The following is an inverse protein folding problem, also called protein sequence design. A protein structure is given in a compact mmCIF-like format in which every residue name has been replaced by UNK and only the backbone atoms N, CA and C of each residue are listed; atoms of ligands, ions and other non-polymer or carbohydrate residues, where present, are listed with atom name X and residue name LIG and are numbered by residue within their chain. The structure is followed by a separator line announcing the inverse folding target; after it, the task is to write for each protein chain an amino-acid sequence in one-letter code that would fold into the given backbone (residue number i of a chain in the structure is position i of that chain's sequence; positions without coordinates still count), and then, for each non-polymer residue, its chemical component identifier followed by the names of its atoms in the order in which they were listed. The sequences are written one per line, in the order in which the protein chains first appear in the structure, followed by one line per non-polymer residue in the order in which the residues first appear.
data_IF_045391409651
#
_entry.id   IF_045391409651
#
_cell.length_a   1.000
_cell.length_b   1.000
_cell.length_c   1.000
_cell.angle_alpha   90.00
_cell.angle_beta   90.00
_cell.angle_gamma   90.00
#
_symmetry.space_group_name_H-M   'P 1'
#
loop_
_entity.id
_entity.type
_entity.pdbx_description
1 polymer ?
#
# COMPACT_ATOMS: atom_id res chain seq x y z
N UNK A 1 48.08 32.25 -34.69
CA UNK A 1 47.34 31.96 -33.20
C UNK A 1 46.27 33.25 -33.17
N UNK A 2 45.15 32.81 -33.59
CA UNK A 2 43.65 33.87 -33.19
C UNK A 2 43.12 33.68 -31.82
N UNK A 3 43.60 34.66 -31.00
CA UNK A 3 43.00 35.20 -30.02
C UNK A 3 41.49 34.53 -29.65
N UNK A 4 40.66 33.56 -29.25
CA UNK A 4 39.76 33.28 -28.77
C UNK A 4 38.61 33.52 -27.37
N UNK A 5 39.09 34.58 -27.22
CA UNK A 5 39.02 35.40 -25.62
C UNK A 5 37.34 35.96 -25.95
N UNK A 6 36.62 35.22 -25.32
CA UNK A 6 34.93 36.27 -25.69
C UNK A 6 34.95 37.06 -24.45
N UNK A 7 34.53 38.54 -24.32
CA UNK A 7 34.48 38.82 -22.94
C UNK A 7 33.44 38.58 -22.22
N UNK A 8 33.94 38.08 -21.15
CA UNK A 8 33.93 37.91 -19.71
C UNK A 8 31.58 38.28 -19.47
N UNK A 9 31.48 39.29 -20.24
CA UNK A 9 29.80 39.44 -20.02
C UNK A 9 29.18 38.84 -20.86
N UNK A 10 29.42 37.98 -22.32
CA UNK A 10 28.38 37.13 -22.42
C UNK A 10 28.22 35.84 -21.93
N UNK A 11 29.73 35.20 -20.84
CA UNK A 11 28.83 34.04 -20.51
C UNK A 11 27.64 33.67 -19.54
N UNK A 12 27.40 35.35 -18.82
CA UNK A 12 25.95 34.84 -18.13
C UNK A 12 24.80 34.82 -19.37
N UNK A 13 24.87 35.58 -20.37
CA UNK A 13 24.15 35.38 -21.39
C UNK A 13 23.51 34.41 -22.40
N UNK A 14 24.28 33.97 -22.16
CA UNK A 14 24.32 32.45 -23.03
C UNK A 14 24.70 31.30 -22.22
N UNK A 15 24.39 31.01 -20.92
CA UNK A 15 23.83 30.49 -20.26
C UNK A 15 22.31 30.58 -19.51
N UNK A 16 21.88 32.03 -19.40
CA UNK A 16 20.96 32.14 -19.26
C UNK A 16 20.00 32.01 -20.69
N UNK A 17 20.42 31.99 -21.72
CA UNK A 17 19.67 31.43 -23.02
C UNK A 17 19.85 30.14 -23.00
N UNK A 18 20.68 29.66 -23.26
CA UNK A 18 20.78 27.51 -22.68
C UNK A 18 19.53 27.19 -22.21
N UNK A 19 19.60 27.52 -20.45
CA UNK A 19 18.68 27.38 -19.60
C UNK A 19 17.57 27.64 -19.71
N UNK A 20 16.80 28.81 -20.36
CA UNK A 20 15.79 29.23 -21.25
C UNK A 20 15.48 28.37 -22.18
N UNK A 21 16.34 27.87 -23.16
CA UNK A 21 16.17 26.93 -24.09
C UNK A 21 15.79 25.25 -24.35
N UNK A 22 16.50 25.07 -22.72
CA UNK A 22 16.37 23.71 -22.27
C UNK A 22 14.58 23.55 -21.49
N UNK A 23 14.82 24.56 -20.74
CA UNK A 23 13.00 24.67 -20.28
C UNK A 23 12.24 24.84 -21.33
N UNK A 24 12.59 25.77 -22.54
CA UNK A 24 10.82 25.99 -23.39
C UNK A 24 10.97 24.36 -24.22
N UNK A 25 12.36 23.66 -24.33
CA UNK A 25 12.43 21.65 -24.78
C UNK A 25 11.90 20.93 -23.56
N UNK A 26 12.30 21.08 -22.16
CA UNK A 26 11.35 20.50 -21.15
C UNK A 26 9.76 20.81 -21.29
N UNK A 27 9.61 22.46 -21.66
CA UNK A 27 8.04 22.37 -21.66
C UNK A 27 7.20 21.72 -22.70
N UNK A 28 8.05 21.83 -24.41
CA UNK A 28 7.61 21.33 -25.36
C UNK A 28 7.52 19.89 -25.37
N UNK A 29 8.54 19.18 -24.74
CA UNK A 29 8.48 17.70 -24.51
C UNK A 29 7.55 17.17 -23.82
N UNK A 30 6.78 18.36 -22.93
CA UNK A 30 5.89 18.07 -21.06
C UNK A 30 4.55 18.25 -22.26
N UNK A 31 4.85 18.87 -22.97
CA UNK A 31 3.51 19.21 -24.22
C UNK A 31 3.11 18.26 -25.22
N UNK A 32 4.06 17.43 -25.72
CA UNK A 32 4.06 16.55 -26.93
C UNK A 32 3.95 14.80 -26.29
N UNK A 33 4.11 14.67 -24.99
CA UNK A 33 3.66 13.57 -24.62
C UNK A 33 2.35 13.92 -23.67
N UNK A 34 1.26 13.08 -24.95
CA UNK A 34 0.23 13.20 -24.84
C UNK A 34 -0.20 12.57 -23.30
N UNK A 35 0.27 13.45 -22.33
CA UNK A 35 0.09 12.54 -20.61
C UNK A 35 -1.56 12.66 -20.43
N UNK A 36 -1.95 11.03 -20.37
CA UNK A 36 -2.88 11.26 -19.89
C UNK A 36 -4.05 12.30 -18.68
N UNK A 37 -4.87 12.16 -19.11
CA UNK A 37 -5.32 13.71 -18.43
C UNK A 37 -6.05 12.90 -17.25
N UNK A 38 -5.21 13.20 -15.99
CA UNK A 38 -5.78 11.86 -14.75
C UNK A 38 -7.42 11.97 -14.61
N UNK A 39 -8.12 13.08 -14.62
CA UNK A 39 -9.39 13.23 -14.74
C UNK A 39 -10.38 12.00 -15.46
N UNK A 40 -9.60 12.02 -16.71
CA UNK A 40 -10.38 10.79 -17.33
C UNK A 40 -10.01 9.31 -17.49
N UNK A 41 -9.25 9.36 -16.38
CA UNK A 41 -8.68 7.52 -15.88
C UNK A 41 -10.42 6.95 -15.17
N UNK A 42 -10.55 5.90 -15.23
CA UNK A 42 -11.38 5.47 -14.01
C UNK A 42 -11.54 5.21 -12.76
N UNK A 43 -12.14 5.35 -11.98
CA UNK A 43 -12.36 5.59 -10.84
C UNK A 43 -12.01 6.91 -10.13
N UNK A 44 -11.44 8.25 -11.36
CA UNK A 44 -10.88 9.37 -10.76
C UNK A 44 -11.65 10.09 -9.27
N UNK A 45 -13.17 9.90 -9.66
CA UNK A 45 -14.36 10.61 -9.07
C UNK A 45 -14.28 9.84 -7.53
N UNK A 46 -14.07 8.38 -7.55
CA UNK A 46 -14.50 7.67 -6.63
C UNK A 46 -13.32 7.13 -5.46
N UNK A 47 -11.99 7.81 -6.06
CA UNK A 47 -10.78 7.60 -5.54
C UNK A 47 -11.09 8.92 -4.91
N UNK A 48 -11.39 10.17 -5.36
CA UNK A 48 -10.97 11.47 -4.71
C UNK A 48 -12.39 11.78 -3.84
N UNK A 49 -13.48 11.03 -3.85
CA UNK A 49 -14.33 10.73 -2.97
C UNK A 49 -14.21 9.58 -1.71
N UNK A 50 -13.53 8.62 -2.19
CA UNK A 50 -12.96 8.16 -0.75
C UNK A 50 -11.76 8.74 0.29
N UNK A 51 -10.48 9.38 -0.71
CA UNK A 51 -9.94 10.35 -0.30
C UNK A 51 -10.33 11.37 0.53
N UNK A 52 -11.23 12.33 0.25
CA UNK A 52 -12.37 12.86 0.68
C UNK A 52 -12.64 12.45 2.16
N UNK A 53 -13.36 11.13 2.02
CA UNK A 53 -13.97 10.84 3.18
C UNK A 53 -12.89 10.64 4.44
N UNK A 54 -11.72 10.13 3.84
CA UNK A 54 -10.39 9.91 4.88
C UNK A 54 -10.08 11.02 5.51
N UNK A 55 -10.10 12.63 4.95
CA UNK A 55 -9.58 13.75 4.96
C UNK A 55 -11.06 14.06 5.82
N UNK A 56 -11.84 13.83 6.01
CA UNK A 56 -12.79 14.89 6.70
C UNK A 56 -12.56 13.82 8.38
N UNK A 57 -12.37 12.52 8.29
CA UNK A 57 -11.93 11.77 9.88
C UNK A 57 -11.27 11.40 10.42
N UNK A 58 -10.21 12.41 9.75
CA UNK A 58 -8.84 13.04 10.58
C UNK A 58 -8.90 13.62 11.64
N UNK A 59 -9.12 13.65 12.84
CA UNK A 59 -9.71 14.11 14.11
C UNK A 59 -8.53 14.83 14.32
N UNK A 60 -9.20 16.11 14.60
CA UNK A 60 -8.07 17.31 15.40
C UNK A 60 -6.24 17.20 16.10
N UNK A 61 -6.23 15.91 16.72
CA UNK A 61 -5.02 15.54 17.25
C UNK A 61 -4.08 14.40 16.15
N UNK A 62 -4.51 14.58 14.58
CA UNK A 62 -4.22 13.14 13.75
C UNK A 62 -4.70 11.93 13.84
N UNK A 63 -5.48 11.81 14.89
CA UNK A 63 -6.22 10.04 15.27
C UNK A 63 -7.41 10.09 13.91
N UNK A 64 -7.46 8.82 13.63
CA UNK A 64 -8.90 8.55 12.53
C UNK A 64 -9.88 8.17 13.63
N UNK A 65 -10.95 9.26 12.92
CA UNK A 65 -12.42 8.41 13.86
C UNK A 65 -12.55 7.25 12.58
N UNK A 66 -12.26 5.91 13.35
CA UNK A 66 -11.59 4.74 12.32
C UNK A 66 -12.88 4.15 11.88
N UNK A 67 -13.86 4.22 12.94
CA UNK A 67 -15.43 3.36 12.32
C UNK A 67 -16.46 4.28 12.25
N UNK A 68 -17.29 4.00 11.36
CA UNK A 68 -18.90 4.91 11.36
C UNK A 68 -19.30 4.05 10.77
N UNK A 69 -20.71 4.64 11.12
CA UNK A 69 -21.84 3.49 10.12
C UNK A 69 -22.59 4.65 8.88
N UNK A 70 -22.80 3.74 7.63
CA UNK A 70 -23.78 4.58 6.69
C UNK A 70 -24.86 5.28 7.88
N UNK A 71 -25.57 4.54 8.63
CA UNK A 71 -26.26 5.36 9.26
C UNK A 71 -25.92 6.20 10.47
N UNK A 72 -26.37 7.87 10.22
CA UNK A 72 -25.66 8.25 11.15
C UNK A 72 -25.80 8.48 12.54
N UNK A 73 -27.13 7.63 13.07
CA UNK A 73 -27.56 7.30 14.19
C UNK A 73 -26.79 6.88 15.54
N UNK A 74 -26.25 5.54 14.13
CA UNK A 74 -25.58 4.78 14.94
C UNK A 74 -24.00 5.12 15.28
N UNK A 75 -23.76 5.31 16.46
CA UNK A 75 -22.07 5.68 17.13
C UNK A 75 -21.42 4.96 17.56
N UNK A 76 -19.95 5.24 17.48
CA UNK A 76 -19.22 3.62 17.36
C UNK A 76 -17.73 4.05 18.74
N UNK A 77 -18.06 3.41 19.50
CA UNK A 77 -16.50 3.78 21.00
C UNK A 77 -14.92 4.23 19.80
N UNK A 78 -14.57 5.07 19.78
CA UNK A 78 -13.17 5.19 19.05
C UNK A 78 -11.84 4.78 19.95
N UNK A 79 -12.52 4.22 21.32
CA UNK A 79 -11.65 3.69 22.10
C UNK A 79 -10.66 2.34 21.85
N UNK A 80 -11.30 1.40 20.32
CA UNK A 80 -10.28 0.48 20.04
C UNK A 80 -9.98 0.69 18.46
N UNK A 81 -8.26 0.66 18.43
CA UNK A 81 -7.68 1.06 17.32
C UNK A 81 -6.67 -0.10 17.22
N UNK A 82 -5.90 0.41 16.07
CA UNK A 82 -5.06 -0.18 15.82
C UNK A 82 -3.89 0.23 14.87
N UNK A 83 -2.16 0.13 15.20
CA UNK A 83 -1.32 0.89 14.84
C UNK A 83 -1.09 0.73 13.51
N UNK A 84 -1.02 -0.53 12.99
CA UNK A 84 -0.77 -1.20 11.86
C UNK A 84 -1.25 -0.85 10.53
N UNK A 85 -3.12 -0.80 11.42
CA UNK A 85 -3.94 0.11 10.45
C UNK A 85 -4.21 1.12 10.18
N UNK A 86 -3.85 2.16 11.09
CA UNK A 86 -2.83 3.55 11.09
C UNK A 86 -1.94 3.82 9.93
N UNK A 87 -1.15 2.97 9.89
CA UNK A 87 0.16 3.12 8.80
C UNK A 87 -0.23 2.72 7.78
N UNK A 88 -1.34 1.71 7.36
CA UNK A 88 -1.77 1.12 6.31
C UNK A 88 -2.76 2.37 5.22
N UNK A 89 -3.23 3.03 6.10
CA UNK A 89 -4.31 4.56 5.99
C UNK A 89 -3.10 5.36 5.58
N UNK A 90 -1.82 6.19 6.08
CA UNK A 90 -0.90 6.76 5.76
C UNK A 90 -0.70 6.41 4.31
N UNK A 91 0.03 5.42 4.39
CA UNK A 91 0.19 4.52 3.11
C UNK A 91 -0.50 4.77 2.11
N UNK A 92 -2.20 4.45 1.43
CA UNK A 92 -2.50 4.89 0.81
C UNK A 92 -2.96 5.90 0.60
N UNK A 93 -2.71 7.31 1.52
CA UNK A 93 -2.78 8.44 1.30
C UNK A 93 -1.51 8.82 0.65
N UNK A 94 -0.14 8.11 1.40
CA UNK A 94 0.80 8.61 -0.06
C UNK A 94 0.58 8.41 -1.30
N UNK A 95 0.39 6.90 -1.45
CA UNK A 95 0.21 6.44 -2.78
C UNK A 95 -0.72 7.28 -3.51
N UNK A 96 -1.90 7.76 -3.04
CA UNK A 96 -3.05 9.13 -3.59
C UNK A 96 -1.89 10.13 -4.19
N UNK A 97 -1.01 10.66 -3.55
CA UNK A 97 -0.29 11.98 -3.92
C UNK A 97 0.28 11.04 -4.82
N UNK A 98 1.36 10.35 -4.97
CA UNK A 98 2.50 10.27 -6.03
C UNK A 98 1.74 9.42 -7.68
N UNK A 99 0.42 9.44 -7.36
CA UNK A 99 -0.37 9.67 -8.35
C UNK A 99 -1.14 10.54 -9.13
N UNK A 100 -0.26 11.83 -8.47
CA UNK A 100 -0.50 13.29 -9.01
C UNK A 100 -2.17 13.76 -8.88
N UNK A 101 -2.80 13.09 -7.69
CA UNK A 101 -4.19 13.55 -7.16
C UNK A 101 -3.68 15.23 -6.29
N UNK A 102 -5.04 15.65 -6.11
CA UNK A 102 -5.32 16.97 -5.45
C UNK A 102 -4.57 16.95 -4.16
N UNK A 103 -3.65 17.46 -3.83
CA UNK A 103 -2.57 17.85 -3.00
C UNK A 103 -3.38 18.24 -1.14
N UNK A 104 -4.53 18.73 -1.59
CA UNK A 104 -5.67 19.35 -0.81
C UNK A 104 -5.42 18.24 0.59
N UNK A 105 -5.27 16.66 0.50
CA UNK A 105 -4.97 16.19 1.82
C UNK A 105 -4.24 15.95 2.18
N UNK A 106 -2.57 16.45 1.68
CA UNK A 106 -1.81 16.34 2.18
C UNK A 106 -1.46 16.74 3.52
N UNK A 107 -1.74 17.59 3.97
CA UNK A 107 -2.29 18.62 5.70
C UNK A 107 -2.63 16.88 6.54
N UNK A 108 -3.75 16.48 6.22
CA UNK A 108 -4.40 15.50 7.48
C UNK A 108 -3.44 14.42 7.00
N UNK A 109 -3.10 13.83 5.77
CA UNK A 109 -1.34 12.89 5.63
C UNK A 109 -0.45 13.14 6.80
N UNK A 110 0.05 14.45 6.84
CA UNK A 110 0.95 14.95 8.06
C UNK A 110 1.03 15.08 8.85
N UNK A 111 -0.77 15.43 9.65
CA UNK A 111 -1.26 15.58 10.61
C UNK A 111 -1.28 13.95 11.38
N UNK A 112 -1.84 13.18 10.92
CA UNK A 112 -1.92 11.49 10.96
C UNK A 112 -0.77 11.17 11.24
N UNK A 113 0.36 11.57 10.17
CA UNK A 113 1.78 10.79 10.83
C UNK A 113 2.69 11.09 11.41
N UNK A 114 2.57 12.48 11.85
CA UNK A 114 3.11 13.29 13.75
C UNK A 114 1.89 12.42 14.70
N UNK A 115 0.73 12.00 14.31
CA UNK A 115 -0.11 11.67 15.35
C UNK A 115 0.54 9.94 15.68
N UNK A 116 0.66 9.75 14.56
CA UNK A 116 1.67 7.84 14.62
C UNK A 116 2.66 7.96 15.39
N UNK A 117 3.59 8.84 14.60
CA UNK A 117 4.84 8.49 14.72
C UNK A 117 5.17 9.11 16.69
N UNK A 118 4.19 10.10 17.25
CA UNK A 118 4.76 10.47 18.40
C UNK A 118 3.59 8.90 18.94
N UNK A 119 2.80 8.31 18.98
CA UNK A 119 1.82 7.36 20.03
C UNK A 119 2.76 6.52 20.15
N UNK A 120 2.89 6.27 18.70
CA UNK A 120 3.14 4.42 18.29
C UNK A 120 4.51 4.29 18.07
N UNK A 121 5.35 4.97 17.63
CA UNK A 121 7.06 4.73 17.44
C UNK A 121 7.53 4.89 19.19
N UNK A 122 8.35 3.79 19.71
CA UNK A 122 8.72 3.78 20.73
C UNK A 122 10.11 3.66 20.36
N UNK A 123 11.15 4.04 21.09
CA UNK A 123 12.60 3.67 21.03
C UNK A 123 13.03 2.27 21.90
N UNK A 124 13.28 1.22 21.43
CA UNK A 124 13.59 -0.16 22.21
C UNK A 124 14.44 0.19 22.72
N UNK A 125 16.11 0.14 21.89
CA UNK A 125 17.03 0.43 22.76
C UNK A 125 17.73 1.36 22.20
N UNK A 126 19.13 1.45 22.10
CA UNK A 126 20.11 2.55 21.03
C UNK A 126 19.76 2.49 19.91
N UNK A 127 19.77 1.21 19.17
CA UNK A 127 19.71 1.24 17.65
C UNK A 127 18.42 0.88 17.35
N UNK A 128 17.44 0.73 17.98
CA UNK A 128 16.20 0.04 17.49
C UNK A 128 14.85 0.85 17.86
N UNK A 129 14.24 1.13 17.30
CA UNK A 129 12.40 1.71 17.81
C UNK A 129 11.53 0.59 17.37
N UNK A 130 10.87 0.95 17.46
CA UNK A 130 9.09 -0.31 17.25
C UNK A 130 8.08 0.24 17.61
N UNK A 131 7.19 -0.10 16.73
CA UNK A 131 5.74 0.63 16.68
C UNK A 131 4.84 -0.72 17.69
N UNK A 132 4.53 0.02 18.53
CA UNK A 132 4.03 -0.52 19.82
C UNK A 132 2.46 -0.83 19.45
N UNK A 133 2.11 -2.15 19.69
CA UNK A 133 0.54 -1.93 20.11
C UNK A 133 -0.25 -1.88 21.18
N UNK A 134 -0.80 -0.89 21.87
CA UNK A 134 -1.33 -0.66 22.96
C UNK A 134 -2.58 -1.44 23.57
N UNK A 135 -2.03 -2.37 24.70
CA UNK A 135 -3.40 -3.74 25.07
C UNK A 135 -4.73 -2.83 25.17
N UNK A 136 -5.19 -1.63 25.71
CA UNK A 136 -6.27 -0.80 25.54
C UNK A 136 -7.02 -0.57 24.28
N UNK A 137 -6.19 -0.26 23.58
CA UNK A 137 -6.70 -0.08 22.23
C UNK A 137 -7.18 -0.99 21.38
N UNK A 138 -6.00 -2.16 21.08
CA UNK A 138 -6.25 -3.46 20.31
C UNK A 138 -6.84 -4.54 20.98
N UNK A 139 -6.98 -4.40 22.17
CA UNK A 139 -7.79 -5.63 22.67
C UNK A 139 -6.90 -6.61 23.30
N UNK A 140 -5.97 -6.57 23.62
CA UNK A 140 -4.68 -7.52 23.67
C UNK A 140 -3.96 -7.33 25.08
N UNK A 141 -3.84 -8.86 25.49
CA UNK A 141 -3.18 -8.60 26.94
C UNK A 141 -2.13 -8.33 27.43
N UNK A 142 -0.90 -7.80 26.80
CA UNK A 142 -0.03 -6.99 26.88
C UNK A 142 0.84 -6.00 25.95
N UNK A 143 1.59 -5.50 25.87
CA UNK A 143 2.25 -4.31 25.17
C UNK A 143 3.24 -5.08 24.69
N UNK A 144 2.95 -5.01 22.78
CA UNK A 144 3.68 -5.99 21.85
C UNK A 144 4.04 -5.23 20.99
N UNK A 145 5.31 -5.51 20.35
CA UNK A 145 5.65 -4.98 18.88
C UNK A 145 5.73 -5.75 17.95
N UNK A 146 4.67 -5.52 16.72
CA UNK A 146 4.35 -6.50 15.41
C UNK A 146 5.48 -5.96 14.44
N UNK A 147 6.18 -7.04 13.82
CA UNK A 147 7.02 -7.14 12.87
C UNK A 147 6.19 -6.32 11.67
N UNK A 148 5.05 -6.78 11.32
CA UNK A 148 4.33 -6.49 10.22
C UNK A 148 3.68 -4.39 10.22
N UNK A 149 3.31 -4.55 11.77
CA UNK A 149 3.20 -2.90 12.12
C UNK A 149 4.77 -2.10 11.91
N UNK A 150 5.79 -2.31 11.62
CA UNK A 150 6.90 -1.70 11.87
C UNK A 150 7.18 -1.90 10.30
N UNK A 151 6.90 -3.02 9.30
CA UNK A 151 7.01 -2.94 7.87
C UNK A 151 5.86 -2.11 7.33
N UNK A 152 4.37 -1.99 7.45
CA UNK A 152 3.76 -0.94 7.55
C UNK A 152 3.96 0.56 7.27
N UNK A 153 4.79 0.34 8.66
CA UNK A 153 5.07 2.00 9.53
C UNK A 153 6.20 2.96 8.16
N UNK A 154 7.14 1.84 8.10
CA UNK A 154 8.53 2.17 7.17
C UNK A 154 7.85 2.53 5.69
N UNK A 155 6.98 1.40 4.56
CA UNK A 155 6.51 1.50 3.79
C UNK A 155 5.34 3.01 3.75
N UNK A 156 4.88 3.80 4.41
CA UNK A 156 4.38 4.66 4.77
C UNK A 156 4.66 5.72 5.66
N UNK A 157 6.34 5.97 6.06
CA UNK A 157 6.69 6.71 6.56
C UNK A 157 7.89 7.30 5.41
N UNK A 158 8.63 6.08 4.80
CA UNK A 158 9.65 6.49 4.39
C UNK A 158 10.12 7.78 3.19
N UNK A 159 8.82 7.82 2.44
CA UNK A 159 8.91 8.89 1.99
C UNK A 159 9.11 10.55 2.62
N UNK A 160 8.32 10.71 4.13
CA UNK A 160 8.45 11.61 4.97
C UNK A 160 10.05 12.35 5.34
N UNK A 161 10.35 11.34 4.89
CA UNK A 161 12.17 11.43 4.92
C UNK A 161 12.59 12.51 3.76
N UNK A 162 12.33 12.09 2.76
CA UNK A 162 12.61 12.99 1.15
C UNK A 162 11.69 14.28 1.87
N UNK A 163 10.67 14.22 2.10
CA UNK A 163 10.50 15.89 2.44
C UNK A 163 10.33 17.06 3.69
N UNK A 164 11.39 15.64 4.80
CA UNK A 164 12.12 16.70 5.84
C UNK A 164 11.14 16.54 7.02
N UNK A 165 10.03 15.55 7.30
CA UNK A 165 9.81 15.31 7.72
C UNK A 165 9.57 14.59 9.14
N UNK A 166 10.84 13.42 8.68
CA UNK A 166 11.18 12.62 9.96
C UNK A 166 12.33 12.55 9.64
N UNK A 167 13.10 12.30 10.79
CA UNK A 167 14.85 11.83 10.72
C UNK A 167 15.00 10.58 10.52
N UNK A 168 16.04 10.48 9.48
CA UNK A 168 16.19 8.95 9.15
C UNK A 168 16.47 7.67 10.18
N UNK A 169 16.95 8.18 11.36
CA UNK A 169 17.17 7.42 12.76
C UNK A 169 16.15 6.74 13.26
N UNK A 170 14.61 7.32 12.43
CA UNK A 170 13.35 6.67 13.32
C UNK A 170 13.33 5.43 12.17
N UNK A 171 13.35 5.47 10.72
CA UNK A 171 13.12 4.55 9.85
C UNK A 171 14.11 3.58 9.99
N UNK A 172 15.77 4.21 10.55
CA UNK A 172 16.96 2.84 10.30
C UNK A 172 16.37 2.45 11.66
N UNK A 173 15.91 2.87 12.62
CA UNK A 173 15.16 2.16 13.72
C UNK A 173 14.60 1.27 13.73
N UNK A 174 13.49 1.54 13.03
CA UNK A 174 12.23 0.55 12.62
C UNK A 174 12.96 -0.71 11.34
N UNK A 175 13.98 -0.39 10.73
CA UNK A 175 14.56 -1.08 9.68
C UNK A 175 15.75 -2.22 10.78
N UNK A 176 16.32 -1.40 11.83
CA UNK A 176 16.88 -2.55 12.67
C UNK A 176 15.99 -3.37 13.41
N UNK A 177 15.00 -2.92 13.84
CA UNK A 177 14.21 -4.27 14.66
C UNK A 177 13.84 -5.04 13.93
N UNK A 178 13.39 -4.69 12.27
CA UNK A 178 12.97 -5.86 11.46
C UNK A 178 13.89 -7.20 11.09
N UNK A 179 14.91 -6.41 10.92
CA UNK A 179 16.14 -7.52 10.95
C UNK A 179 16.61 -8.39 11.84
N UNK A 180 16.05 -7.99 13.33
CA UNK A 180 16.60 -8.56 14.53
C UNK A 180 15.54 -9.27 14.58
N UNK A 181 14.62 -9.45 14.22
CA UNK A 181 13.13 -10.02 14.27
C UNK A 181 12.83 -10.92 13.37
N UNK A 182 14.06 -11.41 11.97
CA UNK A 182 14.29 -12.55 11.14
C UNK A 182 15.18 -13.53 11.56
N UNK A 183 14.72 -14.66 11.43
CA UNK A 183 15.57 -15.91 11.68
C UNK A 183 16.30 -16.54 10.64
N UNK A 184 17.10 -17.19 11.01
CA UNK A 184 17.90 -17.99 10.01
C UNK A 184 17.00 -18.66 8.49
N UNK A 185 15.99 -18.89 8.70
CA UNK A 185 15.41 -19.54 7.30
C UNK A 185 15.12 -17.87 6.86
N UNK A 186 14.56 -16.78 7.33
CA UNK A 186 14.13 -15.99 6.28
C UNK A 186 13.13 -15.25 6.97
N UNK A 187 12.34 -16.26 7.87
CA UNK A 187 11.02 -15.92 7.84
C UNK A 187 11.12 -14.94 9.07
N UNK A 188 10.18 -13.65 9.09
CA UNK A 188 10.23 -12.74 10.10
C UNK A 188 9.26 -13.45 11.41
N UNK A 189 9.66 -13.40 12.62
CA UNK A 189 9.23 -13.53 13.59
C UNK A 189 7.93 -12.39 14.00
N UNK A 190 6.23 -12.90 14.15
CA UNK A 190 5.03 -11.42 14.20
C UNK A 190 5.39 -11.08 15.48
N UNK A 191 5.68 -11.57 16.74
CA UNK A 191 5.43 -10.51 17.92
C UNK A 191 7.07 -10.43 18.64
N UNK A 192 7.21 -9.22 19.23
CA UNK A 192 8.13 -8.77 20.05
C UNK A 192 7.26 -8.30 21.29
N UNK A 193 7.38 -9.38 22.77
CA UNK A 193 7.14 -8.65 24.12
C UNK A 193 7.97 -7.96 24.74
N UNK A 194 7.36 -6.45 24.75
CA UNK A 194 7.98 -5.49 25.29
C UNK A 194 8.15 -5.73 26.69
N UNK A 195 7.26 -6.26 27.48
CA UNK A 195 7.53 -6.47 29.20
C UNK A 195 8.44 -7.47 29.53
N UNK A 196 8.34 -8.82 29.01
CA UNK A 196 9.75 -9.91 29.13
C UNK A 196 10.80 -9.29 27.97
N UNK A 197 10.89 -8.20 27.32
CA UNK A 197 11.84 -7.76 26.32
C UNK A 197 12.30 -9.12 24.97
N UNK A 198 11.17 -9.91 24.75
CA UNK A 198 11.81 -11.39 24.06
C UNK A 198 10.95 -11.18 22.67
N UNK A 199 11.72 -12.22 21.97
CA UNK A 199 10.71 -12.69 20.55
C UNK A 199 9.77 -13.90 20.78
N UNK A 200 8.51 -13.59 20.47
CA UNK A 200 7.65 -14.60 20.42
C UNK A 200 7.79 -15.64 18.97
N UNK A 201 8.16 -16.80 19.89
CA UNK A 201 9.21 -17.51 18.78
C UNK A 201 7.88 -18.70 17.89
N UNK A 202 6.69 -18.57 18.24
CA UNK A 202 5.66 -19.82 18.89
C UNK A 202 4.52 -18.86 17.55
N UNK A 203 4.37 -18.05 17.49
CA UNK A 203 3.48 -16.72 17.06
C UNK A 203 3.50 -16.48 15.65
N UNK A 204 2.56 -17.02 15.04
CA UNK A 204 2.51 -16.99 13.38
C UNK A 204 1.69 -15.93 13.09
N UNK A 205 1.68 -15.43 11.94
CA UNK A 205 1.19 -14.59 10.94
C UNK A 205 1.40 -14.49 9.93
N UNK A 206 -0.20 -14.39 9.32
CA UNK A 206 -0.11 -15.01 7.32
C UNK A 206 0.72 -13.58 6.62
N UNK A 207 0.37 -12.33 7.11
CA UNK A 207 1.00 -11.13 6.59
C UNK A 207 1.95 -10.65 6.86
N UNK A 208 2.97 -10.54 7.75
CA UNK A 208 4.06 -10.20 8.66
C UNK A 208 5.09 -10.40 8.04
N UNK A 209 5.68 -11.48 7.51
CA UNK A 209 6.50 -11.36 6.82
C UNK A 209 6.99 -10.63 5.59
N UNK A 210 5.85 -10.87 4.72
CA UNK A 210 5.06 -9.77 3.54
C UNK A 210 5.98 -8.32 3.37
N UNK A 211 4.94 -8.29 4.88
CA UNK A 211 4.72 -6.81 5.52
C UNK A 211 6.19 -6.20 5.98
N UNK A 212 7.01 -7.01 6.19
CA UNK A 212 8.42 -6.74 7.07
C UNK A 212 9.09 -5.93 5.60
N UNK A 213 8.94 -7.64 4.59
CA UNK A 213 9.71 -7.24 3.48
C UNK A 213 9.39 -6.14 2.99
N UNK A 214 8.28 -5.60 2.57
CA UNK A 214 7.52 -4.69 1.60
C UNK A 214 8.19 -3.24 2.56
N UNK A 215 8.02 -3.36 3.72
CA UNK A 215 8.89 -1.98 4.83
C UNK A 215 10.35 -1.83 4.53
N UNK A 216 10.93 -3.09 4.60
CA UNK A 216 12.57 -2.88 4.18
C UNK A 216 12.87 -2.04 2.79
N UNK A 217 11.96 -2.97 1.61
CA UNK A 217 12.33 -2.52 0.49
C UNK A 217 11.85 -0.51 0.59
N UNK A 218 10.69 -0.39 1.11
CA UNK A 218 10.78 1.13 1.23
C UNK A 218 11.53 1.81 1.68
N UNK A 219 12.38 1.23 2.82
CA UNK A 219 13.51 2.14 3.52
C UNK A 219 14.82 1.98 2.62
N UNK A 220 14.78 0.74 1.56
CA UNK A 220 15.90 0.50 1.05
C UNK A 220 15.95 2.17 0.00
N UNK A 221 14.64 2.48 -0.46
CA UNK A 221 14.77 3.22 -1.54
C UNK A 221 15.21 5.09 -0.68
N UNK A 222 15.05 4.98 0.46
CA UNK A 222 15.52 6.09 1.37
C UNK A 222 17.11 6.03 2.24
N UNK A 223 17.34 5.02 2.20
CA UNK A 223 18.79 4.77 2.86
C UNK A 223 19.26 3.37 2.06
N UNK A 224 20.04 3.34 0.68
CA UNK A 224 19.98 2.14 0.45
C UNK A 224 21.43 1.57 0.93
N UNK A 225 20.77 0.38 1.96
CA UNK A 225 22.02 -0.72 2.59
C UNK A 225 21.73 -2.02 2.18
N UNK A 226 22.70 -2.37 1.80
CA UNK A 226 22.46 -4.01 1.34
C UNK A 226 22.16 -5.08 2.19
N UNK A 227 21.57 -4.51 3.57
CA UNK A 227 21.32 -5.45 4.39
C UNK A 227 19.81 -5.24 4.70
N UNK A 228 19.06 -3.88 4.36
CA UNK A 228 17.03 -3.88 3.71
C UNK A 228 16.90 -4.97 3.05
N UNK A 229 17.88 -4.73 1.66
CA UNK A 229 17.45 -5.24 0.32
C UNK A 229 17.91 -6.68 0.80
N UNK A 230 18.17 -7.25 1.56
CA UNK A 230 19.02 -8.59 1.49
C UNK A 230 18.20 -9.34 2.52
N UNK A 231 17.50 -8.55 3.73
CA UNK A 231 16.82 -9.60 4.68
C UNK A 231 15.43 -9.22 4.26
N UNK A 232 14.90 -8.03 3.04
CA UNK A 232 13.42 -8.20 2.20
C UNK A 232 13.53 -9.66 1.51
N UNK A 233 14.56 -9.81 0.50
CA UNK A 233 14.73 -11.16 -0.12
C UNK A 233 14.78 -11.96 0.24
N UNK A 234 15.77 -12.25 1.17
CA UNK A 234 15.21 -13.53 2.41
C UNK A 234 14.10 -13.86 2.56
N UNK A 235 13.51 -13.05 3.26
CA UNK A 235 12.00 -13.27 3.76
C UNK A 235 10.82 -13.60 2.47
N UNK A 236 11.20 -13.07 1.51
CA UNK A 236 10.04 -13.20 0.51
C UNK A 236 10.65 -14.73 -0.54
N UNK A 237 12.14 -14.52 -0.74
CA UNK A 237 12.44 -16.42 -0.78
C UNK A 237 11.86 -17.62 0.35
N UNK A 238 11.63 -17.24 1.17
CA UNK A 238 11.21 -18.15 2.71
C UNK A 238 10.15 -18.22 2.27
N UNK A 239 9.18 -17.73 1.77
CA UNK A 239 7.70 -17.65 1.65
C UNK A 239 7.35 -18.15 0.68
N UNK A 240 8.29 -18.10 -1.17
CA UNK A 240 7.95 -19.03 -1.84
C UNK A 240 8.77 -20.59 -1.58
N UNK A 241 9.50 -20.74 -0.53
CA UNK A 241 9.84 -21.99 -0.76
C UNK A 241 9.13 -22.91 0.53
N UNK A 242 8.39 -22.30 1.32
CA UNK A 242 7.63 -22.75 2.67
C UNK A 242 6.29 -23.19 2.44
N UNK A 243 6.03 -22.34 1.19
CA UNK A 243 4.11 -21.90 1.16
C UNK A 243 4.12 -22.43 -0.16
N UNK A 244 4.25 -24.23 -0.01
CA UNK A 244 3.74 -24.62 -1.38
C UNK A 244 2.43 -25.22 -0.89
N UNK A 245 1.25 -25.53 -2.15
CA UNK A 245 0.59 -26.21 -2.51
C UNK A 245 0.34 -27.60 -2.35
N UNK A 246 -0.17 -27.96 -1.45
CA UNK A 246 -0.37 -29.50 -0.84
C UNK A 246 -0.98 -30.38 -0.88
N UNK A 247 -2.23 -30.04 -0.07
CA UNK A 247 -3.81 -30.14 0.17
C UNK A 247 -4.69 -29.22 -0.15
N UNK A 248 -4.39 -27.57 0.21
CA UNK A 248 -4.80 -26.62 0.24
C UNK A 248 -4.58 -25.55 -0.63
N UNK A 249 -5.37 -24.82 -1.36
CA UNK A 249 -4.84 -23.51 -1.76
C UNK A 249 -3.72 -22.58 -0.46
N UNK A 250 -2.59 -21.90 -0.79
CA UNK A 250 -2.05 -21.38 -0.56
C UNK A 250 -3.01 -19.73 -0.37
N UNK A 251 -2.56 -19.24 1.22
CA UNK A 251 -3.47 -17.95 1.45
C UNK A 251 -3.03 -17.07 0.74
N UNK A 252 -3.99 -16.72 -0.11
CA UNK A 252 -3.71 -15.31 -0.71
C UNK A 252 -2.99 -14.38 0.25
N UNK A 253 -1.96 -13.75 -0.07
CA UNK A 253 -1.00 -12.47 0.84
C UNK A 253 -0.43 -11.22 -0.01
N UNK A 254 -1.40 -10.57 -0.14
CA UNK A 254 -1.28 -9.10 -1.73
C UNK A 254 0.18 -8.47 -0.66
N UNK A 255 0.19 -8.31 0.51
CA UNK A 255 1.43 -8.07 1.47
C UNK A 255 3.06 -8.67 0.43
N UNK A 256 2.76 -9.81 0.44
CA UNK A 256 4.05 -10.58 -0.09
C UNK A 256 4.24 -10.50 -1.55
N UNK A 257 2.83 -10.18 -2.64
CA UNK A 257 2.92 -9.94 -3.91
C UNK A 257 3.45 -8.54 -4.11
N UNK A 258 2.95 -7.31 -3.31
CA UNK A 258 3.88 -5.74 -3.45
C UNK A 258 4.90 -6.03 -2.88
N UNK A 259 5.41 -7.07 -1.99
CA UNK A 259 7.12 -6.65 -2.00
C UNK A 259 7.71 -7.20 -3.28
N UNK A 260 6.98 -8.56 -3.80
CA UNK A 260 7.85 -8.73 -4.65
C UNK A 260 7.93 -8.44 -5.79
N UNK A 261 6.50 -7.76 -6.10
CA UNK A 261 6.91 -6.70 -7.26
C UNK A 261 7.55 -5.24 -7.63
N UNK A 262 8.04 -4.78 -5.85
CA UNK A 262 8.84 -3.72 -5.64
C UNK A 262 10.43 -4.41 -5.83
N UNK A 263 10.65 -5.87 -5.17
CA UNK A 263 11.85 -6.32 -5.10
C UNK A 263 12.35 -6.79 -6.66
N UNK A 264 11.31 -6.76 -7.61
CA UNK A 264 11.45 -6.85 -9.41
C UNK A 264 12.12 -5.67 -9.29
N UNK A 265 11.33 -4.57 -9.48
CA UNK A 265 11.88 -3.27 -9.79
C UNK A 265 13.44 -2.65 -9.27
N UNK A 266 13.96 -3.70 -8.44
CA UNK A 266 15.64 -2.80 -7.77
C UNK A 266 16.75 -3.80 -8.80
N UNK A 267 16.13 -4.87 -9.37
CA UNK A 267 16.93 -5.07 -10.40
C UNK A 267 18.29 -6.90 -9.56
N UNK A 268 17.64 -7.25 -8.40
CA UNK A 268 18.54 -7.26 -7.43
C UNK A 268 18.13 -8.83 -7.25
N UNK A 269 17.20 -9.79 -7.87
CA UNK A 269 17.48 -11.05 -8.38
C UNK A 269 17.48 -11.72 -9.14
N UNK A 270 18.53 -12.91 -8.72
CA UNK A 270 18.66 -13.73 -10.03
C UNK A 270 17.38 -14.30 -10.95
N UNK A 271 17.67 -15.13 -11.82
CA UNK A 271 16.32 -15.38 -12.68
C UNK A 271 15.77 -17.06 -12.16
N UNK A 272 16.87 -17.66 -11.94
CA UNK A 272 16.30 -18.58 -10.60
C UNK A 272 15.61 -17.97 -9.46
N UNK A 273 15.77 -17.21 -8.49
CA UNK A 273 14.79 -16.52 -7.60
C UNK A 273 13.52 -15.84 -8.30
N UNK A 274 14.21 -14.93 -9.90
CA UNK A 274 13.07 -14.36 -10.21
C UNK A 274 11.54 -15.64 -10.53
N UNK A 275 12.15 -16.36 -11.28
CA UNK A 275 10.98 -18.00 -11.48
C UNK A 275 10.84 -18.45 -10.22
N UNK A 276 11.14 -18.09 -9.11
CA UNK A 276 10.69 -18.89 -7.97
C UNK A 276 9.47 -18.04 -7.25
N UNK A 277 9.71 -16.96 -7.30
CA UNK A 277 8.88 -15.73 -6.68
C UNK A 277 7.35 -15.99 -8.27
N UNK A 278 7.93 -15.68 -8.77
CA UNK A 278 6.74 -16.40 -10.02
C UNK A 278 5.81 -17.47 -9.73
N UNK A 279 6.06 -18.18 -9.67
CA UNK A 279 5.90 -19.35 -9.38
C UNK A 279 4.82 -19.54 -7.97
N UNK A 280 5.62 -18.65 -6.47
CA UNK A 280 5.01 -18.32 -5.72
C UNK A 280 3.90 -17.41 -6.12
N UNK A 281 3.96 -16.71 -6.74
CA UNK A 281 2.74 -15.35 -6.84
C UNK A 281 1.67 -16.51 -7.71
N UNK A 282 1.61 -16.90 -8.84
CA UNK A 282 0.68 -17.79 -8.95
C UNK A 282 0.01 -18.96 -8.86
N UNK A 283 0.67 -19.14 -7.83
CA UNK A 283 -0.22 -20.22 -6.72
C UNK A 283 -0.83 -19.59 -6.43
N UNK A 284 -0.99 -18.66 -5.58
CA UNK A 284 -1.54 -17.76 -4.66
C UNK A 284 -3.41 -17.16 -5.97
N UNK A 285 -2.40 -16.54 -6.99
CA UNK A 285 -3.45 -16.00 -8.14
C UNK A 285 -4.52 -16.48 -9.16
N UNK A 286 -4.39 -18.07 -9.39
CA UNK A 286 -5.28 -18.69 -10.39
C UNK A 286 -6.52 -19.39 -9.10
N UNK A 287 -5.95 -19.68 -8.02
CA UNK A 287 -7.28 -20.29 -7.28
C UNK A 287 -7.98 -19.33 -6.38
N UNK A 288 -7.85 -17.70 -6.67
CA UNK A 288 -8.20 -16.70 -6.11
C UNK A 288 -9.33 -16.27 -7.63
N UNK A 289 -8.46 -16.20 -8.38
CA UNK A 289 -9.33 -15.43 -9.74
C UNK A 289 -10.16 -16.87 -9.90
N UNK A 290 -10.31 -17.58 -9.57
CA UNK A 290 -11.47 -18.80 -10.19
C UNK A 290 -12.39 -18.80 -9.24
N UNK A 291 -12.56 -18.09 -8.53
CA UNK A 291 -13.36 -17.80 -7.42
C UNK A 291 -13.85 -16.91 -7.73
N UNK A 292 -14.06 -15.65 -8.42
CA UNK A 292 -14.95 -14.56 -8.56
C UNK A 292 -15.86 -15.12 -9.67
N UNK A 293 -17.23 -13.96 -9.28
CA UNK A 293 -18.30 -14.03 -9.49
C UNK A 293 -18.24 -13.50 -10.76
N UNK A 294 -18.08 -14.33 -12.06
CA UNK A 294 -18.09 -13.35 -13.50
C UNK A 294 -19.90 -13.58 -14.33
N UNK A 295 -20.91 -14.19 -13.47
CA UNK A 295 -21.83 -14.04 -13.71
C UNK A 295 -23.08 -12.72 -14.02
N UNK A 296 -22.88 -11.87 -14.55
CA UNK A 296 -23.33 -10.62 -14.70
C UNK A 296 -25.10 -10.51 -14.10
N UNK A 297 -25.65 -11.51 -14.19
CA UNK A 297 -26.66 -11.31 -13.40
C UNK A 297 -26.87 -11.95 -11.70
N UNK A 298 -25.59 -12.26 -11.57
CA UNK A 298 -25.47 -11.72 -9.97
C UNK A 298 -25.28 -10.87 -9.38
N UNK A 299 -25.78 -10.66 -8.18
CA UNK A 299 -25.93 -9.39 -7.32
C UNK A 299 -24.31 -9.02 -7.05
N UNK A 300 -23.68 -9.45 -6.95
CA UNK A 300 -22.18 -9.80 -6.26
C UNK A 300 -21.11 -9.93 -7.65
N UNK A 301 -21.61 -9.72 -8.87
CA UNK A 301 -20.73 -9.99 -10.00
C UNK A 301 -19.60 -8.96 -9.55
N UNK A 302 -18.42 -9.47 -9.66
CA UNK A 302 -17.06 -8.96 -9.68
C UNK A 302 -16.67 -9.38 -8.32
N UNK A 303 -17.54 -9.59 -7.30
CA UNK A 303 -16.34 -9.80 -5.85
C UNK A 303 -16.44 -11.63 -6.24
N UNK A 304 -15.32 -12.32 -4.94
CA UNK A 304 -14.82 -13.28 -4.66
C UNK A 304 -15.79 -13.82 -4.36
N UNK A 305 -15.88 -15.71 -4.67
CA UNK A 305 -17.54 -17.00 -3.51
C UNK A 305 -17.52 -16.58 -2.37
N UNK A 306 -16.08 -16.51 -1.84
CA UNK A 306 -15.72 -16.78 -0.40
C UNK A 306 -15.52 -15.39 0.71
N UNK A 307 -15.61 -14.53 -0.27
CA UNK A 307 -15.50 -13.00 -0.08
C UNK A 307 -16.58 -12.19 -0.37
N UNK A 308 -17.65 -11.60 -0.05
CA UNK A 308 -18.16 -10.66 -0.58
C UNK A 308 -17.90 -9.30 0.51
N UNK A 309 -17.01 -9.12 1.47
CA UNK A 309 -16.62 -8.32 2.06
C UNK A 309 -15.87 -6.91 1.43
N UNK A 310 -16.23 -6.04 0.89
CA UNK A 310 -15.66 -4.82 -0.18
C UNK A 310 -14.28 -4.32 0.44
N UNK A 311 -14.18 -4.64 1.81
CA UNK A 311 -12.83 -4.14 2.63
C UNK A 311 -11.84 -5.72 1.92
N UNK A 312 -12.27 -6.44 1.88
CA UNK A 312 -11.09 -7.68 1.85
C UNK A 312 -11.02 -8.44 0.10
N UNK A 313 -12.12 -8.10 -0.44
CA UNK A 313 -12.18 -7.80 -2.16
C UNK A 313 -10.88 -6.71 -2.84
N UNK A 314 -10.87 -5.47 -2.08
CA UNK A 314 -10.21 -4.36 -1.80
C UNK A 314 -8.80 -4.88 -1.99
N UNK A 315 -8.21 -6.07 -0.76
CA UNK A 315 -6.99 -6.41 -0.19
C UNK A 315 -6.61 -7.29 -1.65
N UNK A 316 -7.73 -8.08 -2.16
CA UNK A 316 -7.31 -9.04 -3.34
C UNK A 316 -7.42 -8.62 -4.45
N UNK A 317 -7.71 -7.29 -4.93
CA UNK A 317 -7.86 -6.71 -5.45
C UNK A 317 -6.36 -5.68 -6.21
N UNK A 318 -6.13 -5.31 -4.97
CA UNK A 318 -4.43 -4.50 -4.67
C UNK A 318 -3.12 -5.99 -4.90
N UNK A 319 -3.20 -7.08 -4.53
CA UNK A 319 -2.45 -8.15 -5.10
C UNK A 319 -2.78 -8.31 -6.28
N UNK A 320 -3.98 -8.70 -6.76
CA UNK A 320 -3.82 -8.93 -8.56
C UNK A 320 -3.63 -7.79 -9.00
N UNK A 321 -3.48 -6.55 -8.62
CA UNK A 321 -2.80 -5.50 -9.37
C UNK A 321 -0.92 -5.28 -9.33
N UNK A 322 -0.95 -5.68 -8.55
CA UNK A 322 0.55 -6.02 -8.11
C UNK A 322 1.31 -7.54 -9.16
N UNK A 323 0.17 -8.30 -9.09
CA UNK A 323 0.54 -9.79 -9.62
C UNK A 323 0.87 -9.29 -11.36
N UNK A 324 0.26 -8.58 -12.01
CA UNK A 324 0.28 -8.08 -13.20
C UNK A 324 1.97 -7.82 -13.71
N UNK A 325 2.23 -7.11 -12.98
CA UNK A 325 4.04 -6.53 -12.68
C UNK A 325 4.72 -7.65 -12.30
N UNK A 326 4.77 -8.67 -11.59
CA UNK A 326 5.19 -10.23 -11.01
C UNK A 326 5.06 -11.46 -12.85
N UNK A 327 4.10 -11.09 -13.44
CA UNK A 327 4.47 -12.38 -14.27
C UNK A 327 4.63 -11.62 -15.93
N UNK A 328 5.46 -12.78 -16.59
CA UNK A 328 5.98 -12.33 -17.88
C UNK A 328 4.93 -12.81 -18.55
N UNK A 329 3.99 -13.84 -18.60
CA UNK A 329 2.96 -14.21 -19.29
C UNK A 329 1.75 -13.19 -19.98
N UNK A 330 1.80 -13.03 -21.01
CA UNK A 330 0.80 -12.06 -21.46
C UNK A 330 -0.95 -12.75 -21.33
N UNK A 331 -1.03 -14.34 -21.45
CA UNK A 331 -2.10 -14.94 -20.78
C UNK A 331 -3.22 -14.79 -19.50
N UNK A 332 -1.61 -14.50 -18.78
CA UNK A 332 -2.10 -14.32 -17.08
C UNK A 332 -2.56 -12.83 -17.32
N UNK A 333 -1.73 -11.86 -17.59
CA UNK A 333 -1.83 -10.34 -17.25
C UNK A 333 -2.63 -10.09 -18.22
N UNK A 334 -3.82 -10.71 -18.96
CA UNK A 334 -5.10 -10.74 -19.56
C UNK A 334 -6.06 -11.30 -18.48
N UNK A 335 -5.83 -12.26 -17.78
CA UNK A 335 -6.66 -12.85 -16.90
C UNK A 335 -7.08 -12.48 -15.84
N UNK A 336 -6.06 -11.21 -15.07
CA UNK A 336 -5.85 -10.18 -14.41
C UNK A 336 -6.62 -9.36 -14.63
N UNK A 337 -6.21 -8.66 -16.08
CA UNK A 337 -6.36 -7.35 -15.95
C UNK A 337 -8.30 -7.53 -16.32
N UNK A 338 -9.11 -8.46 -16.55
CA UNK A 338 -10.61 -9.08 -16.51
C UNK A 338 -11.14 -9.05 -15.86
N UNK A 339 -9.68 -10.03 -14.56
CA UNK A 339 -10.80 -9.46 -13.09
C UNK A 339 -10.34 -8.27 -12.29
N UNK A 340 -9.60 -7.55 -12.58
CA UNK A 340 -9.51 -6.16 -11.91
C UNK A 340 -10.77 -4.98 -13.01
N UNK A 341 -10.55 -5.66 -14.07
CA UNK A 341 -11.98 -4.77 -14.48
C UNK A 341 -13.42 -4.25 -13.74
N UNK A 342 -13.80 -6.05 -13.63
CA UNK A 342 -15.11 -6.70 -13.36
C UNK A 342 -14.97 -6.39 -11.32
N UNK A 343 -13.80 -6.63 -10.46
CA UNK A 343 -13.77 -6.32 -9.42
C UNK A 343 -13.91 -4.65 -9.25
N UNK A 344 -13.36 -3.88 -9.90
CA UNK A 344 -13.10 -2.98 -9.42
C UNK A 344 -14.99 -2.33 -9.97
N UNK A 345 -15.38 -2.82 -10.87
CA UNK A 345 -17.11 -2.62 -11.11
C UNK A 345 -17.99 -2.81 -9.46
N UNK A 346 -17.60 -4.05 -9.25
CA UNK A 346 -18.10 -3.96 -7.94
C UNK A 346 -17.65 -3.04 -6.59
N UNK A 347 -16.44 -2.68 -6.44
CA UNK A 347 -16.15 -1.89 -5.63
C UNK A 347 -16.83 -0.77 -5.71
N UNK A 348 -17.18 0.08 -7.06
CA UNK A 348 -17.52 1.05 -7.59
C UNK A 348 -19.45 1.06 -6.94
N UNK A 349 -20.00 0.08 -7.20
CA UNK A 349 -21.37 -0.13 -6.60
C UNK A 349 -21.71 -0.47 -5.44
N UNK A 350 -20.37 -0.58 -4.46
CA UNK A 350 -20.66 -0.53 -3.25
C UNK A 350 -20.28 0.80 -2.02
N UNK A 351 -19.20 1.24 -2.77
CA UNK A 351 -18.68 2.99 -2.55
C UNK A 351 -20.60 3.42 -2.06
N UNK A 352 -20.38 4.20 -0.74
CA UNK A 352 -21.08 5.07 -0.74
C UNK A 352 -21.45 6.92 -1.42
N UNK A 353 -22.00 6.96 -1.96
CA UNK A 353 -21.81 7.84 -3.22
C UNK A 353 -22.17 9.29 -2.77
N UNK A 354 -23.09 9.64 -1.53
CA UNK A 354 -23.63 10.80 -1.32
C UNK A 354 -23.96 10.85 -0.33
N UNK A 355 -24.36 11.72 0.93
CA UNK A 355 -24.63 12.26 1.95
C UNK A 355 -22.82 12.27 2.96
N UNK A 356 -23.06 12.57 4.75
CA UNK A 356 -22.69 12.62 5.09
C UNK A 356 -21.36 11.39 5.41
N UNK A 357 -21.45 10.19 4.88
CA UNK A 357 -20.50 9.05 4.54
C UNK A 357 -20.14 9.08 3.10
N UNK A 358 -20.27 9.97 2.05
CA UNK A 358 -19.99 9.78 0.55
C UNK A 358 -18.47 9.59 0.77
N UNK A 359 -17.73 8.59 -0.20
CA UNK A 359 -16.45 8.00 -0.12
C UNK A 359 -16.30 6.71 0.70
N UNK A 360 -17.38 6.37 1.65
CA UNK A 360 -17.09 5.34 2.59
C UNK A 360 -17.44 4.23 1.64
N UNK A 361 -16.61 2.83 2.05
CA UNK A 361 -16.84 1.45 2.18
C UNK A 361 -17.62 1.06 2.90
N UNK A 362 -18.66 0.31 3.13
CA UNK A 362 -19.20 -0.39 4.45
C UNK A 362 -18.39 -1.81 4.16
N UNK A 363 -18.89 -2.10 5.45
CA UNK A 363 -18.55 -3.94 5.45
C UNK A 363 -18.71 -4.79 4.79
N UNK A 364 -20.18 -4.63 4.33
CA UNK A 364 -20.76 -5.88 3.40
C UNK A 364 -21.62 -4.84 2.31
N UNK A 365 -21.46 -5.54 1.06
CA UNK A 365 -22.15 -5.77 -0.38
C UNK A 365 -23.79 -5.17 -0.30
N UNK A 366 -24.41 -5.68 1.13
CA UNK A 366 -25.63 -5.59 1.42
C UNK A 366 -26.27 -4.61 2.38
N UNK A 367 -25.39 -3.81 2.53
CA UNK A 367 -25.42 -2.59 3.81
C UNK A 367 -26.62 -2.11 2.88
N UNK A 368 -27.31 -2.10 1.95
CA UNK A 368 -28.67 -1.34 1.47
C UNK A 368 -29.78 -1.75 1.63
N UNK A 369 -29.65 -3.70 1.74
CA UNK A 369 -30.45 -4.18 2.36
C UNK A 369 -31.78 -3.82 3.67
N UNK A 370 -32.95 -3.66 3.68
CA UNK A 370 -33.48 -3.23 4.73
C UNK A 370 -33.61 -4.26 5.62
N UNK A 371 -33.11 -5.74 5.20
CA UNK A 371 -32.65 -6.95 6.48
C UNK A 371 -31.18 -7.00 6.63
N UNK A 372 -30.88 -6.32 5.94
CA UNK A 372 -29.09 -6.17 6.50
C UNK A 372 -28.71 -6.34 8.17
N UNK A 373 -27.97 -6.36 8.39
CA UNK A 373 -27.21 -6.29 9.93
C UNK A 373 -26.81 -5.23 10.15
N UNK A 374 -27.34 -4.44 11.43
CA UNK A 374 -26.81 -3.32 11.56
C UNK A 374 -24.57 -3.05 11.40
N UNK A 375 -24.01 -4.37 11.49
CA UNK A 375 -22.76 -4.39 11.12
C UNK A 375 -22.61 -4.30 9.26
N UNK A 376 -23.40 -4.63 8.87
CA UNK A 376 -23.23 -4.58 7.01
C UNK A 376 -22.63 -2.88 6.99
N UNK A 377 -23.70 -2.00 7.35
CA UNK A 377 -23.05 -0.53 7.24
C UNK A 377 -22.57 0.01 7.84
N UNK A 378 -21.74 -0.56 8.94
CA UNK A 378 -20.13 -0.14 9.11
C UNK A 378 -18.71 0.15 7.95
N UNK A 379 -18.45 1.35 8.63
CA UNK A 379 -17.37 1.68 7.54
C UNK A 379 -15.93 1.76 8.36
N UNK A 380 -15.20 1.02 7.70
CA UNK A 380 -14.14 1.17 8.54
C UNK A 380 -13.00 1.31 7.64
N UNK A 381 -12.04 2.50 8.24
CA UNK A 381 -10.86 2.95 7.35
C UNK A 381 -10.01 2.50 6.90
N UNK A 382 -9.48 1.28 7.23
CA UNK A 382 -9.10 0.32 6.46
C UNK A 382 -9.25 -0.18 5.04
N UNK A 383 -10.66 -0.52 5.43
CA UNK A 383 -11.31 -0.60 4.11
C UNK A 383 -11.02 -0.14 2.68
N UNK A 384 -11.26 1.16 3.48
CA UNK A 384 -11.41 2.55 1.88
C UNK A 384 -9.67 2.25 1.33
N UNK A 385 -8.61 2.34 2.46
CA UNK A 385 -7.42 1.92 1.96
C UNK A 385 -7.07 0.92 1.23
N UNK A 386 -7.63 -0.16 0.91
CA UNK A 386 -7.55 -1.44 0.45
C UNK A 386 -7.88 -0.57 -0.93
N UNK A 387 -9.39 -0.75 -1.36
CA UNK A 387 -10.48 0.14 -2.10
C UNK A 387 -9.74 1.35 -3.07
N UNK A 388 -8.94 2.13 -2.65
CA UNK A 388 -8.47 3.32 -2.87
C UNK A 388 -6.70 2.54 -4.11
N UNK A 389 -6.47 1.96 -3.21
CA UNK A 389 -4.60 1.39 -3.57
C UNK A 389 -5.35 0.39 -4.90
N UNK A 390 -6.65 -0.44 -4.97
CA UNK A 390 -6.63 -1.68 -5.63
C UNK A 390 -6.84 -0.49 -7.40
N UNK A 391 -7.85 0.79 -6.81
CA UNK A 391 -8.14 1.44 -8.06
C UNK A 391 -6.93 2.64 -8.88
N UNK A 392 -5.83 2.80 -7.92
CA UNK A 392 -4.82 3.48 -8.03
C UNK A 392 -3.76 2.74 -8.66
N UNK A 393 -3.64 1.59 -8.25
CA UNK A 393 -2.86 0.27 -9.35
C UNK A 393 -3.28 0.01 -10.47
N UNK A 394 -5.05 -0.12 -10.32
CA UNK A 394 -5.70 -0.61 -11.83
C UNK A 394 -5.39 0.68 -12.47
N UNK A 395 -5.05 1.71 -12.65
CA UNK A 395 -4.98 3.21 -13.25
C UNK A 395 -3.29 2.89 -13.77
N UNK A 396 -2.39 2.43 -13.07
CA UNK A 396 -1.17 2.45 -13.96
C UNK A 396 -1.47 1.12 -14.84
N UNK A 397 -1.93 0.28 -14.55
CA UNK A 397 -2.21 -0.53 -15.79
C UNK A 397 -2.88 0.10 -16.98
N UNK A 398 -4.04 0.47 -16.54
CA UNK A 398 -4.53 1.37 -17.91
C UNK A 398 -3.39 1.93 -18.65
N UNK A 399 -2.51 2.81 -18.21
CA UNK A 399 -1.37 3.48 -18.60
C UNK A 399 -0.83 3.31 -19.39
N UNK A 400 -0.09 2.05 -18.48
CA UNK A 400 0.80 1.32 -19.80
C UNK A 400 0.08 0.63 -20.55
N UNK A 401 -0.51 -0.06 -20.57
CA UNK A 401 -1.55 -0.35 -22.17
C UNK A 401 -2.14 0.98 -23.23
N UNK A 402 -2.11 1.83 -22.64
CA UNK A 402 -2.05 2.81 -23.55
C UNK A 402 -1.02 3.48 -24.05
N UNK A 403 0.07 3.49 -23.53
CA UNK A 403 1.34 4.12 -23.72
C UNK A 403 2.27 2.77 -24.65
N UNK A 404 1.53 1.35 -24.83
CA UNK A 404 2.34 0.53 -25.78
C UNK A 404 1.69 0.68 -27.18
N UNK A 405 3.11 1.09 -27.66
CA UNK A 405 2.43 1.65 -29.46
C UNK A 405 1.29 0.72 -29.83
N UNK A 406 0.82 0.46 -30.89
CA UNK A 406 -0.50 -0.41 -31.84
C UNK A 406 0.58 -1.70 -32.59
#
# INVERSE_FOLDING_TARGET
MLDLSLPAVYVPAIFLTLVFVLAVFIAKEAKNTGGIVLDKLPYYGEINLSMGYIGRNVLENGRFNYRKNVDPEVKYSNKIYNSLRHAGILYSMYVYEQHGYPAVYKKYRYKAAKYFIKKYIKKLDETRNVVVSLPKEEQINMSIAKSGAAGVALAALSNLYSENKIPLEVLTGLGEFLVSMQNDDGNFYAYYDLESNTVNKEAEALYYTGEAAFGLLHLNDVDPKTKWLHSAKKGLLFLAKSRKPLEMDIPFDHWSIMAIEKLFKTGSVTDEEKRLLMEYVEQMLIPTITKQITNKNNSYFGAFQENIRPGSIGTIMEGLASSYFCTDSEDLKQLIYKSLSIGCLFLNRVQVKTGEQAGGVPNSANWVRPEASPNAGVIRMDNIQHVILSWLKFQDIIQLQNDLPE
#
